data_IF_934677513234
#
_entry.id   IF_934677513234
#
_cell.length_a   1.000
_cell.length_b   1.000
_cell.length_c   1.000
_cell.angle_alpha   90.00
_cell.angle_beta   90.00
_cell.angle_gamma   90.00
#
_symmetry.space_group_name_H-M   'P 1'
#
loop_
_entity.id
_entity.type
_entity.pdbx_description
1 polymer ?
#
# COMPACT_ATOMS: atom_id res chain seq x y z
N UNK A 1 0.45 -16.89 2.83
CA UNK A 1 0.08 -15.87 2.97
C UNK A 1 -0.36 -14.98 1.62
N UNK A 2 -1.22 -13.91 2.11
CA UNK A 2 -1.52 -13.28 0.66
C UNK A 2 -0.64 -12.19 0.00
N UNK A 3 -1.19 -11.96 -1.33
CA UNK A 3 -0.11 -11.06 -1.61
C UNK A 3 -0.43 -9.60 -0.82
N UNK A 4 -1.70 -9.39 -0.62
CA UNK A 4 -1.83 -7.98 -0.01
C UNK A 4 -1.05 -7.83 1.30
N UNK A 5 -0.88 -9.48 2.18
CA UNK A 5 -0.69 -9.23 3.69
C UNK A 5 1.43 -8.94 3.28
N UNK A 6 1.75 -9.20 2.42
CA UNK A 6 2.98 -9.17 2.15
C UNK A 6 3.56 -8.06 2.33
N UNK A 7 2.81 -7.27 1.08
CA UNK A 7 2.98 -5.79 1.16
C UNK A 7 2.76 -5.02 2.14
N UNK A 8 1.41 -4.94 2.96
CA UNK A 8 1.35 -4.61 4.31
C UNK A 8 2.94 -4.70 4.96
N UNK A 9 3.15 -5.91 5.09
CA UNK A 9 3.87 -6.26 6.33
C UNK A 9 5.06 -6.21 5.80
N UNK A 10 5.56 -5.49 4.48
CA UNK A 10 7.05 -6.10 4.02
C UNK A 10 7.08 -4.32 3.60
N UNK A 11 6.36 -3.54 3.21
CA UNK A 11 6.66 -2.18 2.51
C UNK A 11 5.96 -1.39 2.90
N UNK A 12 4.33 -1.42 4.11
CA UNK A 12 3.88 -0.54 5.00
C UNK A 12 3.92 -0.50 6.02
N UNK A 13 5.06 -0.64 6.66
CA UNK A 13 5.27 -0.27 8.18
C UNK A 13 5.44 1.05 8.41
N UNK A 14 5.36 1.27 9.82
CA UNK A 14 5.59 2.72 9.97
C UNK A 14 6.92 3.22 9.95
N UNK A 15 7.66 2.51 9.71
CA UNK A 15 8.92 2.91 9.05
C UNK A 15 9.31 3.34 8.19
N UNK A 16 8.46 2.52 7.25
CA UNK A 16 8.62 2.64 5.66
C UNK A 16 7.67 4.20 5.63
N UNK A 17 6.33 4.29 6.36
CA UNK A 17 5.47 5.68 6.16
C UNK A 17 6.50 6.71 6.86
N UNK A 18 7.31 6.75 7.73
CA UNK A 18 8.14 7.79 7.95
C UNK A 18 9.29 8.14 7.45
N UNK A 19 10.02 6.94 6.78
CA UNK A 19 10.71 7.09 5.45
C UNK A 19 10.32 8.02 4.74
N UNK A 20 9.37 7.58 3.77
CA UNK A 20 8.66 8.15 2.46
C UNK A 20 8.14 9.67 3.30
N UNK A 21 7.98 10.01 4.06
CA UNK A 21 7.93 11.18 4.22
C UNK A 21 8.61 12.16 4.69
N UNK A 22 10.30 11.70 5.07
CA UNK A 22 11.07 12.48 4.78
C UNK A 22 11.53 12.52 3.58
N UNK A 23 11.28 11.43 2.48
CA UNK A 23 11.61 11.82 1.34
C UNK A 23 11.39 13.05 0.62
N UNK A 24 10.08 13.05 1.30
CA UNK A 24 8.78 14.21 0.37
C UNK A 24 9.50 15.48 0.90
N UNK A 25 10.27 15.51 2.32
CA UNK A 25 10.14 16.53 2.93
C UNK A 25 12.05 16.75 2.52
N UNK A 26 12.77 16.11 1.33
CA UNK A 26 14.24 16.35 1.29
C UNK A 26 14.94 15.71 2.17
N UNK A 27 14.45 15.13 3.08
CA UNK A 27 15.16 14.81 4.21
C UNK A 27 15.65 13.36 4.03
N UNK A 28 16.06 12.30 3.36
CA UNK A 28 15.56 11.39 3.59
C UNK A 28 16.62 10.38 4.32
N UNK A 29 16.28 9.03 4.53
CA UNK A 29 17.24 8.28 5.47
C UNK A 29 18.23 7.92 5.03
N UNK A 30 19.73 8.25 5.65
CA UNK A 30 20.86 7.47 5.21
C UNK A 30 21.17 6.02 5.31
N UNK A 31 21.41 5.09 4.87
CA UNK A 31 22.00 4.24 4.62
C UNK A 31 23.12 3.52 5.36
N UNK A 32 23.61 2.82 6.20
CA UNK A 32 24.71 2.09 6.46
C UNK A 32 25.81 2.31 5.55
N UNK A 33 26.70 2.76 5.39
CA UNK A 33 27.78 2.18 4.45
C UNK A 33 27.76 3.43 2.94
N UNK A 34 26.87 4.33 3.24
CA UNK A 34 26.47 5.36 2.05
C UNK A 34 25.44 5.17 1.60
N UNK A 35 24.98 6.59 1.06
CA UNK A 35 23.46 6.61 0.00
C UNK A 35 22.32 6.53 0.49
N UNK A 36 21.13 7.09 0.42
CA UNK A 36 19.72 7.25 1.34
C UNK A 36 18.97 6.02 0.81
N UNK A 37 18.25 5.50 1.58
CA UNK A 37 16.90 4.80 1.31
C UNK A 37 16.19 5.14 0.61
N UNK A 38 15.42 4.59 -0.96
CA UNK A 38 14.25 5.48 -1.37
C UNK A 38 13.23 4.95 -1.18
N UNK A 39 12.78 5.22 0.01
CA UNK A 39 11.26 4.89 0.81
C UNK A 39 10.20 5.48 0.01
N UNK A 40 10.20 6.46 -0.97
CA UNK A 40 9.25 6.69 -1.47
C UNK A 40 8.86 6.32 -2.40
N UNK A 41 10.11 5.84 -3.40
CA UNK A 41 9.63 5.04 -4.46
C UNK A 41 9.06 3.48 -4.25
N UNK A 42 9.48 2.96 -3.13
CA UNK A 42 9.02 1.88 -2.47
C UNK A 42 7.30 1.73 -1.98
N UNK A 43 7.15 3.36 -1.75
CA UNK A 43 5.97 3.28 -1.22
C UNK A 43 4.92 3.18 -2.76
N UNK A 44 5.67 4.42 -3.85
CA UNK A 44 4.58 4.39 -4.93
C UNK A 44 4.40 3.05 -5.10
N UNK A 45 5.14 2.41 -5.45
CA UNK A 45 5.26 0.79 -5.78
C UNK A 45 4.31 0.04 -5.50
N UNK A 46 4.40 0.09 -4.28
CA UNK A 46 3.13 -1.01 -2.94
C UNK A 46 1.82 0.03 -3.34
N UNK A 47 1.71 1.39 -3.82
CA UNK A 47 0.92 1.29 -3.97
C UNK A 47 -0.35 1.09 -5.47
N UNK A 48 0.52 1.16 -6.27
CA UNK A 48 0.50 0.61 -7.56
C UNK A 48 0.10 -1.03 -7.40
N UNK A 49 0.25 -1.54 -6.62
CA UNK A 49 0.18 -2.90 -6.08
C UNK A 49 -0.78 -3.08 -5.42
N UNK A 50 -1.27 -2.27 -4.34
CA UNK A 50 -2.53 -1.72 -3.89
C UNK A 50 -3.56 -1.87 -4.86
N UNK A 51 -3.68 -0.97 -5.57
CA UNK A 51 -4.83 -0.49 -6.72
C UNK A 51 -4.87 -2.14 -7.59
N UNK A 52 -3.88 -2.85 -8.05
CA UNK A 52 -3.94 -3.61 -8.77
C UNK A 52 -5.06 -4.60 -8.08
N UNK A 53 -5.05 -5.00 -7.11
CA UNK A 53 -5.31 -5.90 -5.71
C UNK A 53 -6.88 -5.42 -5.62
N UNK A 54 -7.15 -4.60 -5.29
CA UNK A 54 -8.04 -3.43 -4.93
C UNK A 54 -9.42 -4.32 -6.39
N UNK A 55 -8.48 -4.03 -7.56
CA UNK A 55 -9.25 -3.79 -8.81
C UNK A 55 -9.51 -6.24 -9.11
N UNK A 56 -9.09 -6.56 -8.89
CA UNK A 56 -9.05 -7.60 -8.82
C UNK A 56 -10.26 -8.42 -7.67
N UNK A 57 -10.07 -7.99 -6.21
CA UNK A 57 -11.09 -7.99 -5.47
C UNK A 57 -12.14 -7.69 -5.78
N UNK A 58 -12.41 -6.30 -6.05
CA UNK A 58 -14.06 -5.78 -6.61
C UNK A 58 -14.26 -6.79 -8.07
N UNK A 59 -13.55 -7.40 -8.71
CA UNK A 59 -13.69 -8.26 -10.07
C UNK A 59 -14.38 -9.47 -9.20
N UNK A 60 -13.74 -10.39 -8.58
CA UNK A 60 -13.98 -11.10 -7.93
C UNK A 60 -15.57 -11.04 -6.56
N UNK A 61 -15.14 -10.35 -6.50
CA UNK A 61 -16.87 -10.05 -5.32
C UNK A 61 -18.08 -9.78 -6.52
N UNK A 62 -18.01 -9.15 -7.35
CA UNK A 62 -18.61 -9.26 -8.51
C UNK A 62 -19.41 -10.82 -8.89
N UNK A 63 -19.11 -12.10 -8.76
CA UNK A 63 -18.90 -13.19 -9.39
C UNK A 63 -20.77 -13.52 -8.18
N UNK A 64 -21.33 -14.06 -9.01
CA UNK A 64 -22.88 -14.30 -8.18
C UNK A 64 -22.54 -15.44 -7.25
N UNK A 65 -22.11 -16.19 -8.17
CA UNK A 65 -22.02 -17.88 -7.74
C UNK A 65 -21.13 -17.87 -5.84
N UNK A 66 -20.41 -17.03 -5.72
CA UNK A 66 -19.78 -17.09 -4.44
C UNK A 66 -20.36 -17.35 -3.14
N UNK A 67 -19.71 -18.26 -2.39
CA UNK A 67 -19.88 -18.33 -1.05
C UNK A 67 -20.23 -17.10 0.26
N UNK A 68 -20.63 -17.63 1.22
CA UNK A 68 -20.83 -16.29 2.32
C UNK A 68 -19.31 -16.22 2.69
N UNK A 69 -18.73 -17.73 3.07
CA UNK A 69 -17.24 -17.29 3.57
C UNK A 69 -16.42 -16.83 2.68
N UNK A 70 -16.31 -17.09 1.62
CA UNK A 70 -15.49 -16.94 0.52
C UNK A 70 -15.79 -15.32 0.59
N UNK A 71 -16.97 -14.64 -0.08
CA UNK A 71 -17.20 -13.36 -0.22
C UNK A 71 -16.81 -12.54 1.07
N UNK A 72 -16.82 -12.87 2.43
CA UNK A 72 -16.34 -12.30 3.66
C UNK A 72 -15.08 -12.20 4.02
N UNK A 73 -14.19 -13.44 3.06
CA UNK A 73 -12.91 -12.90 3.11
C UNK A 73 -12.20 -12.21 1.87
N UNK A 74 -12.87 -12.45 0.88
CA UNK A 74 -12.78 -11.14 -0.25
C UNK A 74 -12.96 -9.89 0.16
N UNK A 75 -13.91 -9.45 0.82
CA UNK A 75 -14.69 -8.47 1.13
C UNK A 75 -13.26 -7.66 2.38
N UNK A 76 -13.02 -8.56 3.43
CA UNK A 76 -12.00 -7.82 4.43
C UNK A 76 -11.00 -7.43 3.46
N UNK A 77 -10.46 -8.44 2.51
CA UNK A 77 -9.13 -8.08 1.60
C UNK A 77 -9.27 -6.89 0.87
N UNK A 78 -10.48 -6.41 0.76
CA UNK A 78 -10.49 -5.23 0.05
C UNK A 78 -10.97 -3.98 0.66
N UNK A 79 -11.24 -4.34 2.34
CA UNK A 79 -11.43 -2.92 3.54
C UNK A 79 -10.17 -2.69 3.80
N UNK A 80 -9.24 -4.03 4.16
CA UNK A 80 -7.53 -3.89 4.04
C UNK A 80 -6.71 -2.93 3.22
N UNK A 81 -7.10 -3.39 1.92
CA UNK A 81 -6.36 -2.80 0.47
C UNK A 81 -6.88 -1.20 0.56
N UNK A 82 -8.09 -1.38 0.78
CA UNK A 82 -8.43 0.37 0.72
C UNK A 82 -8.22 1.24 1.98
N UNK A 83 -7.96 0.69 2.99
CA UNK A 83 -7.48 1.70 4.26
C UNK A 83 -5.90 1.89 3.59
N UNK A 84 -5.04 0.95 3.56
CA UNK A 84 -3.89 1.65 3.28
C UNK A 84 -3.62 2.39 2.08
N UNK A 85 -4.49 2.04 0.74
CA UNK A 85 -4.67 2.74 0.18
C UNK A 85 -4.67 4.06 0.33
N UNK A 86 -5.79 4.43 1.08
CA UNK A 86 -6.03 5.86 1.26
C UNK A 86 -4.87 6.32 2.38
N UNK A 87 -4.04 5.48 3.53
CA UNK A 87 -3.13 5.64 4.11
C UNK A 87 -2.41 6.38 2.94
N UNK A 88 -2.05 6.01 2.34
CA UNK A 88 -0.87 6.24 1.13
C UNK A 88 -1.17 7.74 0.84
N UNK A 89 -2.07 7.68 -0.11
CA UNK A 89 -2.94 9.10 -0.68
C UNK A 89 -3.00 10.07 0.67
N UNK A 90 -3.36 10.04 2.20
CA UNK A 90 -3.24 10.94 3.08
C UNK A 90 -1.79 11.53 2.90
N UNK A 91 -0.85 10.49 2.98
CA UNK A 91 0.30 10.18 2.96
C UNK A 91 1.12 11.67 1.87
N UNK A 92 0.78 11.23 0.76
CA UNK A 92 1.04 12.53 -0.25
C UNK A 92 0.38 13.68 -0.64
N UNK A 93 -0.89 13.87 0.06
CA UNK A 93 -1.51 14.97 -0.10
C UNK A 93 -1.33 16.49 0.19
N UNK A 94 -0.19 16.51 1.48
CA UNK A 94 0.33 18.06 1.53
C UNK A 94 1.30 18.11 0.19
N UNK A 95 2.00 17.20 -0.76
CA UNK A 95 3.13 17.15 -1.59
C UNK A 95 2.71 17.53 -2.66
N UNK A 96 1.12 17.71 -3.48
CA UNK A 96 0.65 17.31 -4.27
C UNK A 96 -0.01 16.06 -4.60
N UNK A 97 -0.12 15.39 -3.86
CA UNK A 97 -0.98 13.90 -4.36
C UNK A 97 0.06 12.79 -5.02
N UNK A 98 -0.20 12.06 -4.97
CA UNK A 98 0.48 10.58 -5.87
C UNK A 98 0.18 10.52 -6.68
N UNK A 99 1.26 10.21 -7.70
CA UNK A 99 1.38 9.98 -9.24
C UNK A 99 1.62 8.51 -9.54
#
# INVERSE_FOLDING_TARGET
MSFLDNIINKHLTDKDFSGALRDLQDNPVPKPGGGYWNHLQEMKDSYKGLIRIRKGLEGSLKNPNLNDATRKVLQEGLDKANKNIKKIENLFEPFGGIN
#
